data_IF_013544059708
#
_entry.id   IF_013544059708
#
_cell.length_a   1.000
_cell.length_b   1.000
_cell.length_c   1.000
_cell.angle_alpha   90.00
_cell.angle_beta   90.00
_cell.angle_gamma   90.00
#
_symmetry.space_group_name_H-M   'P 1'
#
loop_
_entity.id
_entity.type
_entity.pdbx_description
1 polymer ?
#
# COMPACT_ATOMS: atom_id res chain seq x y z
N UNK A 1 -11.35 -17.66 -46.24
CA UNK A 1 -11.45 -18.09 -44.85
C UNK A 1 -11.34 -16.69 -44.47
N UNK A 2 -12.54 -16.06 -43.26
CA UNK A 2 -12.38 -15.30 -43.03
C UNK A 2 -11.90 -15.33 -41.78
N UNK A 3 -10.21 -14.55 -41.52
CA UNK A 3 -9.99 -14.15 -40.03
C UNK A 3 -10.63 -13.54 -38.86
N UNK A 4 -11.10 -14.51 -37.98
CA UNK A 4 -12.07 -14.51 -36.94
C UNK A 4 -10.99 -12.97 -36.16
N UNK A 5 -11.82 -11.74 -35.82
CA UNK A 5 -11.54 -10.91 -35.04
C UNK A 5 -11.28 -11.16 -33.96
N UNK A 6 -9.82 -11.09 -33.26
CA UNK A 6 -9.48 -11.16 -31.84
C UNK A 6 -10.07 -9.67 -31.05
N UNK A 7 -10.65 -9.73 -29.91
CA UNK A 7 -9.60 -8.44 -29.28
C UNK A 7 -9.47 -8.77 -28.21
N UNK A 8 -9.20 -8.21 -26.86
CA UNK A 8 -8.45 -7.83 -25.76
C UNK A 8 -9.96 -7.19 -24.69
N UNK A 9 -10.42 -8.12 -24.04
CA UNK A 9 -10.91 -7.53 -23.26
C UNK A 9 -10.62 -7.63 -21.49
N UNK A 10 -11.40 -6.53 -20.85
CA UNK A 10 -11.30 -6.65 -19.57
C UNK A 10 -12.10 -7.45 -18.30
N UNK A 11 -11.33 -8.43 -17.70
CA UNK A 11 -11.82 -9.32 -16.88
C UNK A 11 -12.20 -8.53 -15.22
N UNK A 12 -13.07 -8.29 -14.44
CA UNK A 12 -13.23 -7.94 -13.33
C UNK A 12 -13.64 -9.08 -12.14
N UNK A 13 -13.40 -8.87 -11.04
CA UNK A 13 -14.28 -9.40 -9.95
C UNK A 13 -15.70 -8.68 -9.75
N UNK A 14 -16.77 -9.56 -10.03
CA UNK A 14 -18.20 -8.99 -9.99
C UNK A 14 -18.76 -8.51 -8.66
N UNK A 15 -17.49 -9.22 -7.29
CA UNK A 15 -18.52 -8.38 -6.13
C UNK A 15 -17.45 -7.06 -6.02
N UNK A 16 -16.54 -6.93 -5.83
CA UNK A 16 -15.61 -5.68 -6.20
C UNK A 16 -15.54 -5.25 -6.99
N UNK A 17 -15.71 -5.35 -8.16
CA UNK A 17 -15.35 -4.97 -9.30
C UNK A 17 -13.75 -4.26 -9.64
N UNK A 18 -12.84 -5.35 -8.87
CA UNK A 18 -11.46 -5.02 -9.37
C UNK A 18 -10.85 -5.86 -10.60
N UNK A 19 -10.16 -5.10 -10.90
CA UNK A 19 -9.56 -5.96 -12.11
C UNK A 19 -8.41 -7.30 -12.16
N UNK A 20 -8.77 -8.40 -12.71
CA UNK A 20 -8.61 -10.19 -12.13
C UNK A 20 -7.24 -10.22 -13.68
N UNK A 21 -7.70 -9.75 -15.05
CA UNK A 21 -6.65 -9.77 -15.86
C UNK A 21 -7.32 -9.54 -17.35
N UNK A 22 -6.35 -9.18 -18.31
CA UNK A 22 -7.20 -9.36 -19.43
C UNK A 22 -7.57 -10.63 -20.33
N UNK A 23 -8.81 -11.10 -21.18
CA UNK A 23 -9.13 -12.29 -21.61
C UNK A 23 -9.35 -11.63 -23.38
N UNK A 24 -8.73 -12.94 -24.09
CA UNK A 24 -9.42 -12.94 -25.59
C UNK A 24 -10.10 -13.35 -25.82
N UNK A 25 -11.28 -12.85 -26.56
CA UNK A 25 -12.34 -12.40 -27.27
C UNK A 25 -12.72 -13.26 -28.19
N UNK A 26 -12.88 -14.37 -29.08
CA UNK A 26 -12.84 -14.17 -30.35
C UNK A 26 -14.55 -13.84 -30.56
N UNK A 27 -14.78 -13.15 -31.73
CA UNK A 27 -15.36 -13.08 -32.55
C UNK A 27 -16.59 -14.47 -33.27
N UNK A 28 -17.85 -14.00 -32.69
CA UNK A 28 -18.65 -14.88 -33.61
C UNK A 28 -18.73 -14.96 -35.06
N UNK A 29 -19.77 -15.82 -35.72
CA UNK A 29 -19.57 -15.83 -37.22
C UNK A 29 -20.32 -14.36 -37.59
N UNK A 30 -21.14 -13.92 -36.95
CA UNK A 30 -21.89 -12.42 -37.44
C UNK A 30 -20.96 -11.28 -36.80
N UNK A 31 -19.43 -11.74 -36.29
CA UNK A 31 -18.79 -10.42 -36.08
C UNK A 31 -19.42 -9.88 -34.50
N UNK A 32 -20.18 -10.45 -34.01
CA UNK A 32 -20.43 -10.26 -32.41
C UNK A 32 -19.16 -11.06 -31.32
N UNK A 33 -19.37 -9.99 -29.86
CA UNK A 33 -18.63 -10.87 -29.06
C UNK A 33 -19.67 -11.16 -28.35
N UNK A 34 -20.08 -12.18 -27.64
CA UNK A 34 -20.50 -12.50 -26.54
C UNK A 34 -19.49 -12.15 -25.37
N UNK A 35 -19.73 -11.07 -24.62
CA UNK A 35 -19.01 -11.11 -23.59
C UNK A 35 -19.18 -12.00 -22.37
N UNK A 36 -19.10 -12.22 -21.69
CA UNK A 36 -18.87 -13.11 -20.21
C UNK A 36 -19.30 -11.96 -18.95
N UNK A 37 -20.14 -12.42 -18.29
CA UNK A 37 -21.10 -11.29 -17.49
C UNK A 37 -19.87 -10.81 -16.49
N UNK A 38 -18.57 -10.61 -16.24
CA UNK A 38 -17.67 -10.33 -15.65
C UNK A 38 -16.19 -9.75 -16.43
N UNK A 39 -16.96 -9.29 -17.88
CA UNK A 39 -16.28 -9.26 -18.89
C UNK A 39 -16.62 -8.09 -19.73
N UNK A 40 -15.40 -6.87 -19.84
CA UNK A 40 -15.86 -5.48 -20.39
C UNK A 40 -15.06 -5.49 -21.58
N UNK A 41 -15.16 -5.11 -22.72
CA UNK A 41 -14.67 -4.63 -24.18
C UNK A 41 -13.41 -3.83 -24.20
N UNK A 42 -13.07 -3.58 -23.03
CA UNK A 42 -11.55 -2.55 -22.57
C UNK A 42 -10.53 -3.18 -21.56
N UNK A 43 -9.52 -2.58 -21.81
CA UNK A 43 -8.76 -3.15 -20.53
C UNK A 43 -8.29 -2.15 -19.94
N UNK A 44 -7.63 -1.61 -18.53
CA UNK A 44 -7.67 -0.49 -18.14
C UNK A 44 -6.31 0.13 -19.05
N UNK A 45 -5.91 1.47 -18.63
CA UNK A 45 -4.30 2.12 -19.79
C UNK A 45 -3.58 1.38 -19.30
N UNK A 46 -3.32 0.93 -18.25
CA UNK A 46 -1.70 0.21 -17.92
C UNK A 46 -1.90 -0.48 -16.95
N UNK A 47 -0.49 -1.17 -16.46
CA UNK A 47 -0.37 -1.46 -15.48
C UNK A 47 -0.77 -0.35 -13.66
N UNK A 48 -0.97 -1.03 -12.92
CA UNK A 48 -1.47 -0.08 -11.83
C UNK A 48 -0.31 0.32 -11.16
N UNK A 49 0.00 1.31 -10.80
CA UNK A 49 1.21 1.88 -9.72
C UNK A 49 1.16 0.74 -8.73
N UNK A 50 2.56 0.70 -7.65
CA UNK A 50 2.30 0.15 -6.20
C UNK A 50 1.30 0.78 -5.36
N UNK A 51 0.63 -0.06 -5.23
CA UNK A 51 -0.49 -0.03 -3.71
C UNK A 51 -1.47 0.28 -4.71
N UNK A 52 -1.99 0.02 -5.85
CA UNK A 52 -3.22 0.46 -6.24
C UNK A 52 -3.72 -0.60 -6.91
N UNK A 53 -4.68 -0.68 -7.44
CA UNK A 53 -5.92 -1.31 -7.97
C UNK A 53 -6.55 -0.89 -8.90
N UNK A 54 -6.76 -0.83 -10.51
CA UNK A 54 -8.10 -1.00 -11.30
C UNK A 54 -9.44 -1.28 -10.55
N UNK A 55 -10.20 -0.08 -10.71
CA UNK A 55 -11.40 -0.52 -10.44
C UNK A 55 -12.55 -0.76 -11.82
N UNK A 56 -13.55 -1.29 -12.49
CA UNK A 56 -14.06 -1.18 -12.86
C UNK A 56 -15.60 0.41 -12.35
N UNK A 57 -15.58 1.19 -12.96
CA UNK A 57 -16.77 2.07 -12.19
C UNK A 57 -18.17 1.69 -12.34
N UNK A 58 -18.84 1.93 -11.94
CA UNK A 58 -20.58 1.65 -11.48
C UNK A 58 -21.04 1.48 -13.32
N UNK A 59 -20.70 2.44 -13.96
CA UNK A 59 -21.33 2.50 -15.49
C UNK A 59 -20.66 1.22 -16.17
N UNK A 60 -19.37 0.91 -15.99
CA UNK A 60 -18.83 -0.64 -16.67
C UNK A 60 -18.35 0.51 -17.65
N UNK A 61 -17.81 1.37 -17.87
CA UNK A 61 -17.50 2.10 -19.10
C UNK A 61 -15.67 2.79 -18.54
N UNK A 62 -15.36 2.66 -17.58
CA UNK A 62 -13.96 3.15 -17.51
C UNK A 62 -13.32 2.64 -16.22
N UNK A 63 -12.34 2.48 -16.23
CA UNK A 63 -11.19 1.66 -15.16
C UNK A 63 -10.46 2.79 -14.21
N UNK A 64 -11.18 2.85 -13.02
CA UNK A 64 -10.73 4.15 -12.02
C UNK A 64 -9.44 3.35 -11.21
N UNK A 65 -8.53 4.27 -10.84
CA UNK A 65 -7.37 3.38 -9.85
C UNK A 65 -7.85 4.05 -8.63
N UNK A 66 -7.83 3.01 -7.66
CA UNK A 66 -8.09 3.18 -6.13
C UNK A 66 -6.74 2.74 -5.41
N UNK A 67 -6.77 3.42 -4.03
CA UNK A 67 -5.75 2.88 -3.26
C UNK A 67 -5.68 1.29 -3.09
N UNK A 68 -4.61 0.01 -2.88
CA UNK A 68 -4.97 -0.62 -2.48
C UNK A 68 -3.99 -0.81 -1.42
N UNK A 69 -3.95 -0.79 -0.01
CA UNK A 69 -3.11 -0.94 1.03
C UNK A 69 -3.76 -1.58 2.39
N UNK A 70 -5.10 -2.91 1.64
CA UNK A 70 -5.11 -3.83 2.41
C UNK A 70 -4.25 -4.95 2.91
N UNK A 71 -3.07 -5.06 1.87
CA UNK A 71 -2.01 -6.13 2.06
C UNK A 71 -1.10 -5.78 3.08
N UNK A 72 -1.01 -4.79 2.84
CA UNK A 72 -0.02 -3.98 3.77
C UNK A 72 0.42 -3.71 5.23
N UNK A 73 1.30 -4.01 5.91
CA UNK A 73 1.74 -3.72 7.26
C UNK A 73 1.58 -2.15 7.17
N UNK A 74 0.84 -1.71 8.40
CA UNK A 74 0.78 -0.20 8.90
C UNK A 74 2.02 -0.02 9.90
N UNK A 75 2.71 0.84 10.16
CA UNK A 75 3.20 1.34 11.67
C UNK A 75 3.05 2.55 12.27
N UNK A 76 3.07 2.54 13.57
CA UNK A 76 2.42 3.89 13.99
C UNK A 76 3.58 4.57 14.04
N UNK A 77 3.76 6.10 13.86
CA UNK A 77 4.98 6.83 13.44
C UNK A 77 4.93 7.90 15.08
N UNK A 78 4.17 7.21 15.85
CA UNK A 78 4.40 7.93 17.42
C UNK A 78 5.42 6.88 17.80
N UNK A 79 4.23 5.65 18.40
CA UNK A 79 5.06 4.26 18.94
C UNK A 79 6.27 3.33 18.03
N UNK A 80 6.38 3.42 17.00
CA UNK A 80 7.42 2.53 16.14
C UNK A 80 7.06 1.25 16.26
N UNK A 81 5.45 1.19 16.21
CA UNK A 81 4.89 -0.48 16.51
C UNK A 81 4.35 -0.54 15.31
N UNK A 82 3.75 -1.92 14.66
CA UNK A 82 3.34 -2.60 13.55
C UNK A 82 1.99 -2.76 14.06
N UNK A 83 1.26 -1.90 13.51
CA UNK A 83 -0.46 -1.83 13.81
C UNK A 83 -0.90 -3.00 12.32
N UNK A 84 -2.38 -3.70 12.79
CA UNK A 84 -2.62 -4.47 12.23
C UNK A 84 -3.85 -3.79 11.21
N UNK A 85 -3.12 -4.25 9.69
CA UNK A 85 -4.14 -3.12 8.73
C UNK A 85 -5.54 -3.38 8.59
N UNK A 86 -6.57 -2.48 8.51
CA UNK A 86 -7.94 -2.79 8.67
C UNK A 86 -8.69 -1.63 7.43
N UNK A 87 -7.70 -1.18 6.31
CA UNK A 87 -8.03 -0.64 5.56
C UNK A 87 -9.28 -0.98 4.75
N UNK A 88 -9.83 -0.63 4.10
CA UNK A 88 -10.26 -0.93 3.10
C UNK A 88 -10.10 -0.76 1.52
N UNK A 89 -10.28 -1.13 0.48
CA UNK A 89 -10.16 -1.14 -0.78
C UNK A 89 -10.33 0.41 -1.29
N UNK A 90 -9.66 1.47 -1.27
CA UNK A 90 -9.67 2.82 -1.63
C UNK A 90 -9.49 3.89 -0.52
N UNK A 91 -9.53 3.33 0.93
CA UNK A 91 -9.23 3.94 1.97
C UNK A 91 -7.21 4.37 1.81
N UNK A 92 -7.46 5.90 2.32
CA UNK A 92 -5.68 6.52 2.33
C UNK A 92 -5.47 6.17 3.57
N UNK A 93 -3.95 5.86 3.68
CA UNK A 93 -3.31 5.85 5.12
C UNK A 93 -3.42 6.95 5.73
N UNK A 94 -4.10 6.69 6.74
CA UNK A 94 -4.39 7.83 8.02
C UNK A 94 -3.30 8.76 8.59
N UNK A 95 -3.67 9.62 8.99
CA UNK A 95 -2.20 10.37 10.02
C UNK A 95 -1.95 9.82 11.25
N UNK A 96 -0.48 10.14 11.10
CA UNK A 96 -0.17 9.12 12.18
C UNK A 96 0.40 7.65 11.63
N UNK A 97 0.25 7.24 10.41
CA UNK A 97 0.97 5.98 10.32
C UNK A 97 1.07 6.52 8.72
N UNK A 98 2.39 5.33 8.72
CA UNK A 98 2.58 4.80 7.64
C UNK A 98 2.79 3.28 6.92
N UNK A 99 3.14 3.01 5.38
CA UNK A 99 3.53 2.09 5.15
C UNK A 99 5.10 1.42 4.47
N UNK A 100 5.95 2.31 5.59
CA UNK A 100 7.13 2.02 5.67
C UNK A 100 7.39 1.70 6.72
N UNK A 101 8.26 0.41 6.68
CA UNK A 101 9.00 0.09 7.64
C UNK A 101 10.45 0.92 8.60
N UNK A 102 10.75 1.12 10.13
CA UNK A 102 11.45 1.68 10.68
C UNK A 102 12.79 1.05 10.00
N UNK A 103 13.93 1.56 9.52
CA UNK A 103 14.84 1.13 9.06
C UNK A 103 15.62 0.08 10.47
N UNK A 104 16.35 -0.67 9.88
CA UNK A 104 17.43 -1.63 11.53
C UNK A 104 18.19 -0.58 12.01
N UNK A 105 18.32 -0.54 13.04
CA UNK A 105 19.10 -0.21 14.38
C UNK A 105 19.76 -1.18 14.51
N UNK A 106 21.69 -1.10 14.44
CA UNK A 106 22.46 -2.03 14.42
C UNK A 106 22.20 -2.34 16.03
N UNK A 107 22.71 -3.85 16.44
CA UNK A 107 22.54 -3.88 18.02
C UNK A 107 23.64 -3.16 18.76
N UNK A 108 22.90 -2.64 19.95
CA UNK A 108 23.97 -1.50 21.04
C UNK A 108 24.29 -0.54 20.18
N UNK A 109 23.94 0.56 19.22
CA UNK A 109 23.57 1.68 18.99
C UNK A 109 22.50 2.20 19.96
N UNK A 110 22.93 2.83 20.62
CA UNK A 110 22.15 4.03 21.39
C UNK A 110 20.92 5.02 20.61
N UNK A 111 20.41 4.52 19.94
CA UNK A 111 19.52 5.36 18.87
C UNK A 111 18.49 5.43 18.51
N UNK A 112 17.60 5.96 18.03
CA UNK A 112 15.74 5.96 18.10
C UNK A 112 15.02 5.90 16.80
N UNK A 113 14.12 5.61 16.55
CA UNK A 113 13.61 6.18 15.20
C UNK A 113 12.73 7.49 15.88
N UNK A 114 12.63 8.20 14.79
CA UNK A 114 11.61 9.55 14.79
C UNK A 114 11.05 9.63 12.99
N UNK A 115 9.67 10.04 12.97
CA UNK A 115 9.15 10.13 12.31
C UNK A 115 9.43 11.41 11.48
N UNK A 116 9.80 11.53 10.46
CA UNK A 116 9.77 12.85 9.78
C UNK A 116 8.53 12.89 8.60
N UNK A 117 7.12 13.63 9.24
CA UNK A 117 6.22 14.13 8.86
C UNK A 117 6.66 14.82 7.26
N UNK A 118 7.35 15.73 7.29
CA UNK A 118 8.14 16.20 6.00
C UNK A 118 8.55 15.83 4.69
N UNK A 119 8.98 14.62 5.20
CA UNK A 119 10.35 13.44 4.48
C UNK A 119 9.58 12.59 4.33
N UNK A 120 8.21 12.37 5.43
CA UNK A 120 6.71 11.37 4.93
C UNK A 120 8.31 10.13 4.74
N UNK A 121 9.00 9.76 6.10
CA UNK A 121 10.00 9.34 6.11
C UNK A 121 10.70 8.48 7.52
N UNK A 122 11.26 7.70 8.20
CA UNK A 122 12.04 7.29 9.02
C UNK A 122 13.38 8.16 9.36
N UNK A 123 13.67 9.15 10.65
CA UNK A 123 15.14 9.57 10.88
C UNK A 123 15.26 8.42 11.97
N UNK A 124 16.70 8.44 12.28
CA UNK A 124 17.77 7.76 13.19
C UNK A 124 18.16 8.71 13.77
N UNK A 125 17.94 8.72 15.51
CA UNK A 125 18.59 9.70 16.48
C UNK A 125 19.49 9.46 17.55
N UNK A 126 20.43 9.99 17.40
CA UNK A 126 20.89 9.47 18.35
C UNK A 126 20.16 9.61 20.24
N UNK A 127 19.85 8.92 20.71
CA UNK A 127 19.92 9.10 22.41
C UNK A 127 20.12 10.08 23.23
N UNK A 128 20.06 11.04 24.17
CA UNK A 128 20.58 11.23 25.23
C UNK A 128 21.54 10.64 25.84
N UNK A 129 23.04 11.17 26.21
CA UNK A 129 23.87 10.30 27.18
C UNK A 129 23.27 10.19 28.22
N UNK A 130 23.24 9.07 28.41
CA UNK A 130 22.43 8.36 30.14
C UNK A 130 22.71 9.44 30.99
N UNK A 131 21.95 9.51 32.09
CA UNK A 131 22.28 10.40 33.11
C UNK A 131 23.69 9.33 34.09
N UNK A 132 24.64 10.18 34.32
CA UNK A 132 25.38 9.92 34.84
C UNK A 132 24.94 9.49 35.88
N UNK A 133 25.90 7.70 36.26
CA UNK A 133 25.28 7.60 37.78
C UNK A 133 25.61 8.53 38.63
N UNK A 134 24.16 9.05 39.79
CA UNK A 134 24.86 9.65 40.81
C UNK A 134 25.79 8.60 41.77
N UNK A 135 26.97 9.03 41.04
CA UNK A 135 28.16 8.33 42.25
C UNK A 135 28.25 9.29 43.59
N UNK A 136 27.84 8.03 44.68
CA UNK A 136 28.43 8.87 45.85
C UNK A 136 29.31 9.96 46.19
N UNK A 137 27.95 11.21 46.31
CA UNK A 137 28.64 12.20 46.96
C UNK A 137 29.40 11.75 48.29
N UNK A 138 30.64 11.60 48.26
CA UNK A 138 31.36 11.44 49.29
C UNK A 138 30.66 11.89 50.56
N UNK A 139 30.61 11.05 51.73
CA UNK A 139 30.07 12.13 53.33
C UNK A 139 30.54 13.34 53.36
N UNK A 140 29.90 13.97 53.65
CA UNK A 140 30.12 15.08 53.54
C UNK A 140 30.56 15.27 54.78
N UNK A 141 31.86 15.65 55.62
CA UNK A 141 32.31 15.90 56.47
C UNK A 141 31.58 16.72 57.61
N UNK A 142 30.96 16.41 58.41
CA UNK A 142 29.47 17.32 59.03
C UNK A 142 31.58 17.74 60.65
N UNK A 143 31.34 18.83 60.77
CA UNK A 143 32.14 19.83 61.40
C UNK A 143 31.93 19.21 62.90
#
# INVERSE_FOLDING_TARGET
>A
MSERKVIEGGMYDPATREWLGAVRLKAEPDGRYALPDNVVAHTPPGSAPTHHVYVLNAAGDAWELHADYRRILLWDTAMVMPVPNRLALGDDVPAGFTILPPPPIPPGERKRHVWSGARQAWDVEDLPPLPMPATEMPPEDQP
#
